data_IF_960402943498
#
_entry.id   IF_960402943498
#
_cell.length_a   1.000
_cell.length_b   1.000
_cell.length_c   1.000
_cell.angle_alpha   90.00
_cell.angle_beta   90.00
_cell.angle_gamma   90.00
#
_symmetry.space_group_name_H-M   'P 1'
#
loop_
_entity.id
_entity.type
_entity.pdbx_description
1 polymer ?
#
# COMPACT_ATOMS: atom_id res chain seq x y z
N UNK A 1 -19.75 -4.00 1.57
CA UNK A 1 -18.65 -3.90 1.14
C UNK A 1 -17.23 -3.20 2.43
N UNK A 2 -17.18 -4.77 2.81
CA UNK A 2 -15.92 -5.16 3.43
C UNK A 2 -14.53 -4.96 3.00
N UNK A 3 -13.86 -3.25 3.69
CA UNK A 3 -12.41 -3.79 3.13
C UNK A 3 -11.50 -4.61 3.90
N UNK A 4 -11.30 -5.56 3.40
CA UNK A 4 -9.69 -6.31 3.70
C UNK A 4 -8.37 -5.23 3.68
N UNK A 5 -8.29 -5.86 5.02
CA UNK A 5 -7.02 -5.43 5.69
C UNK A 5 -6.24 -5.73 4.99
N UNK A 6 -5.40 -5.72 3.81
CA UNK A 6 -4.05 -6.28 3.57
C UNK A 6 -2.96 -5.95 4.82
N UNK A 7 -2.34 -7.48 5.41
CA UNK A 7 -1.51 -7.09 6.31
C UNK A 7 0.04 -7.42 5.25
N UNK A 8 -0.34 -5.84 4.88
CA UNK A 8 1.46 -5.49 4.48
C UNK A 8 2.40 -5.93 5.48
N UNK A 9 3.25 -7.32 5.44
CA UNK A 9 3.99 -7.68 5.99
C UNK A 9 5.67 -7.32 5.00
N UNK A 10 6.17 -5.60 6.01
CA UNK A 10 7.11 -5.35 4.91
C UNK A 10 8.09 -6.24 5.27
N UNK A 11 8.88 -6.69 4.24
CA UNK A 11 10.06 -7.58 3.56
C UNK A 11 11.11 -6.51 3.62
N UNK A 12 11.91 -6.11 5.01
CA UNK A 12 13.23 -5.83 4.58
C UNK A 12 14.38 -6.53 4.01
N UNK A 13 14.87 -6.77 2.77
CA UNK A 13 15.70 -7.08 2.42
C UNK A 13 16.86 -6.79 3.55
N UNK A 14 17.39 -7.89 4.03
CA UNK A 14 18.97 -8.18 4.27
C UNK A 14 19.58 -9.18 3.54
N UNK A 15 20.79 -8.04 3.15
CA UNK A 15 21.78 -9.28 2.57
C UNK A 15 22.75 -10.02 3.47
N UNK A 16 22.31 -11.65 3.28
CA UNK A 16 22.81 -12.65 3.83
C UNK A 16 23.45 -12.87 3.16
N UNK A 17 25.06 -12.90 3.77
CA UNK A 17 25.98 -13.56 3.16
C UNK A 17 25.91 -15.05 3.18
N UNK A 18 26.25 -15.56 1.90
CA UNK A 18 26.53 -16.87 1.67
C UNK A 18 27.61 -17.88 2.57
N UNK A 19 26.86 -18.60 3.49
CA UNK A 19 27.84 -19.79 4.20
C UNK A 19 26.69 -20.81 3.39
N UNK A 20 28.33 -21.19 3.02
CA UNK A 20 27.84 -22.26 2.26
C UNK A 20 27.74 -23.84 3.27
N UNK A 21 26.25 -24.45 3.22
CA UNK A 21 26.45 -25.59 4.19
C UNK A 21 26.62 -26.85 3.22
N UNK A 22 27.57 -27.45 3.87
CA UNK A 22 28.31 -28.51 3.49
C UNK A 22 26.64 -30.02 3.56
N UNK A 23 26.32 -30.24 2.87
CA UNK A 23 25.37 -31.57 3.03
C UNK A 23 26.29 -32.58 3.57
N UNK A 24 25.80 -32.38 4.93
CA UNK A 24 26.27 -33.68 6.36
C UNK A 24 25.04 -33.48 6.90
N UNK A 25 24.12 -34.59 6.89
CA UNK A 25 23.40 -35.12 7.88
C UNK A 25 22.74 -34.12 8.72
N UNK A 26 21.08 -33.37 7.81
CA UNK A 26 20.57 -32.28 9.27
C UNK A 26 20.09 -32.55 10.14
N UNK A 27 19.90 -32.73 11.22
CA UNK A 27 19.66 -33.64 11.88
C UNK A 27 17.87 -33.10 12.66
N UNK A 28 17.18 -34.25 12.89
CA UNK A 28 15.55 -33.94 13.38
C UNK A 28 16.19 -33.25 14.92
N UNK A 29 15.40 -32.23 14.89
CA UNK A 29 15.30 -31.43 16.46
C UNK A 29 14.42 -31.87 16.93
N UNK A 30 13.49 -32.21 16.40
CA UNK A 30 11.78 -32.54 17.07
C UNK A 30 11.37 -33.31 16.23
N UNK A 31 9.92 -34.35 16.57
CA UNK A 31 9.01 -34.78 16.07
C UNK A 31 7.36 -34.36 16.31
N UNK A 32 6.78 -33.65 15.45
CA UNK A 32 5.52 -33.16 15.75
C UNK A 32 4.33 -34.09 15.05
N UNK A 33 3.59 -34.81 15.52
CA UNK A 33 2.50 -35.61 14.95
C UNK A 33 3.28 -36.48 14.46
N UNK A 34 4.39 -37.54 14.45
CA UNK A 34 5.15 -38.35 13.76
C UNK A 34 6.07 -37.47 12.44
N UNK A 35 5.44 -36.48 12.33
CA UNK A 35 7.04 -35.83 11.03
C UNK A 35 7.83 -34.77 11.77
N UNK A 36 9.09 -35.36 10.97
CA UNK A 36 10.67 -34.40 11.70
C UNK A 36 10.24 -32.90 11.24
N UNK A 37 11.07 -32.72 12.00
CA UNK A 37 11.23 -31.15 11.90
C UNK A 37 12.91 -31.06 12.10
N UNK A 38 13.41 -30.72 10.62
CA UNK A 38 14.98 -30.68 10.72
C UNK A 38 15.78 -29.43 11.36
N UNK A 39 16.77 -29.54 11.93
CA UNK A 39 17.86 -28.44 12.86
C UNK A 39 17.47 -27.09 11.74
N UNK A 40 18.02 -27.30 10.28
CA UNK A 40 18.12 -26.10 9.49
C UNK A 40 16.57 -25.72 9.16
N UNK A 41 15.66 -26.10 9.80
CA UNK A 41 14.17 -25.61 9.56
C UNK A 41 13.99 -24.71 10.62
N UNK A 42 14.19 -25.37 12.00
CA UNK A 42 14.32 -24.36 12.83
C UNK A 42 15.00 -23.64 13.43
N UNK A 43 16.40 -23.52 13.19
CA UNK A 43 17.53 -22.64 12.85
C UNK A 43 17.59 -21.47 12.15
N UNK A 44 16.21 -21.75 10.69
CA UNK A 44 15.90 -20.72 9.97
C UNK A 44 14.80 -19.89 10.65
N UNK A 45 13.96 -20.51 11.29
CA UNK A 45 12.73 -19.84 11.93
C UNK A 45 13.54 -18.92 12.98
N UNK A 46 13.89 -19.82 13.95
CA UNK A 46 14.80 -19.26 15.15
C UNK A 46 15.12 -17.74 14.84
N UNK A 47 16.48 -17.50 14.06
CA UNK A 47 16.66 -16.55 13.74
C UNK A 47 16.42 -15.72 12.82
N UNK A 48 15.06 -16.00 12.06
CA UNK A 48 14.73 -14.98 11.34
C UNK A 48 13.39 -14.11 13.17
N UNK A 49 12.80 -15.08 13.85
CA UNK A 49 11.88 -14.33 14.28
C UNK A 49 13.03 -13.60 16.21
N UNK A 50 14.34 -13.82 16.34
CA UNK A 50 14.99 -13.51 16.78
C UNK A 50 16.55 -12.24 16.72
N UNK A 51 15.93 -12.04 14.99
CA UNK A 51 16.94 -11.27 14.71
C UNK A 51 17.59 -9.67 15.40
N UNK A 52 18.38 -9.00 14.99
CA UNK A 52 18.80 -7.74 15.48
C UNK A 52 17.64 -6.76 14.99
N UNK A 53 16.61 -6.39 16.41
CA UNK A 53 15.97 -5.23 16.30
C UNK A 53 14.42 -5.83 17.19
N UNK A 54 14.50 -7.23 17.21
CA UNK A 54 13.01 -8.12 18.26
C UNK A 54 13.71 -7.45 18.89
N UNK A 55 12.73 -6.45 20.07
CA UNK A 55 12.47 -6.58 21.90
C UNK A 55 11.87 -7.72 22.57
N UNK A 56 11.74 -8.68 22.42
CA UNK A 56 11.26 -9.63 22.93
C UNK A 56 11.61 -11.28 22.23
N UNK A 57 13.36 -10.98 22.49
CA UNK A 57 14.07 -12.58 21.91
C UNK A 57 13.82 -13.45 23.28
N UNK A 58 13.62 -14.76 22.43
CA UNK A 58 12.86 -15.36 22.94
C UNK A 58 14.78 -17.18 23.21
N UNK A 59 14.68 -17.51 24.10
CA UNK A 59 15.88 -18.61 24.20
C UNK A 59 15.54 -19.57 23.24
N UNK A 60 16.37 -20.38 22.95
CA UNK A 60 16.31 -21.15 21.76
C UNK A 60 15.05 -22.35 22.49
N UNK A 61 15.11 -22.92 24.06
CA UNK A 61 14.26 -23.47 24.43
C UNK A 61 13.14 -23.27 24.29
N UNK A 62 12.47 -21.50 25.01
CA UNK A 62 11.30 -20.60 24.65
C UNK A 62 10.59 -20.95 23.78
N UNK A 63 11.42 -20.67 21.93
CA UNK A 63 11.28 -20.51 20.88
C UNK A 63 10.38 -22.23 20.84
N UNK A 64 11.30 -22.81 20.84
CA UNK A 64 11.18 -24.32 20.51
C UNK A 64 9.57 -24.67 20.86
N UNK A 65 9.06 -24.36 22.59
CA UNK A 65 7.69 -24.54 22.44
C UNK A 65 7.17 -23.85 21.80
N UNK A 66 6.69 -22.49 21.41
CA UNK A 66 6.38 -21.79 20.35
C UNK A 66 6.14 -22.45 19.16
N UNK A 67 7.37 -22.94 18.79
CA UNK A 67 7.40 -23.56 17.50
C UNK A 67 6.45 -25.19 17.48
N UNK A 68 7.04 -25.70 18.71
CA UNK A 68 5.72 -26.87 18.96
C UNK A 68 4.34 -26.66 18.53
N UNK A 69 3.87 -25.69 19.46
CA UNK A 69 2.77 -25.14 19.12
C UNK A 69 1.95 -24.06 18.04
N UNK A 70 2.91 -24.03 17.20
CA UNK A 70 3.08 -23.45 15.81
C UNK A 70 2.47 -24.77 14.56
N UNK A 71 3.52 -25.54 15.05
CA UNK A 71 3.48 -26.92 14.50
C UNK A 71 2.22 -27.72 14.51
N UNK A 72 1.81 -27.98 15.89
CA UNK A 72 0.78 -28.34 16.10
C UNK A 72 -0.89 -27.98 15.48
N UNK A 73 -0.72 -26.63 15.53
CA UNK A 73 -1.95 -25.75 14.75
C UNK A 73 -1.84 -26.31 12.99
N UNK A 74 -0.56 -26.24 12.64
CA UNK A 74 -0.57 -26.54 11.21
C UNK A 74 -1.08 -27.92 10.83
N UNK A 75 -0.73 -28.87 11.97
CA UNK A 75 -0.84 -30.28 11.95
C UNK A 75 -2.92 -30.50 11.71
N UNK A 76 -3.62 -29.56 12.60
CA UNK A 76 -4.69 -29.56 12.68
C UNK A 76 -5.19 -29.17 11.19
N UNK A 77 -4.59 -27.76 10.90
CA UNK A 77 -5.08 -27.15 9.58
C UNK A 77 -5.06 -28.66 8.32
N UNK A 78 -4.04 -29.25 8.27
CA UNK A 78 -3.63 -29.94 7.48
C UNK A 78 -4.59 -31.03 7.89
N UNK A 79 -5.37 -31.69 8.80
CA UNK A 79 -6.14 -32.68 9.18
C UNK A 79 -7.77 -32.38 9.23
N UNK A 80 -8.08 -31.11 8.75
CA UNK A 80 -9.26 -30.21 7.94
C UNK A 80 -9.38 -29.73 6.88
N UNK A 81 -8.28 -30.89 6.44
CA UNK A 81 -7.98 -30.03 4.70
C UNK A 81 -7.62 -28.86 4.21
N UNK A 82 -7.40 -27.75 5.07
CA UNK A 82 -7.61 -26.47 4.89
C UNK A 82 -6.85 -26.22 3.80
N UNK A 83 -5.51 -27.14 3.43
CA UNK A 83 -4.93 -26.92 2.38
C UNK A 83 -5.17 -27.48 0.75
N UNK A 84 -6.17 -27.97 0.83
CA UNK A 84 -6.82 -28.55 -0.27
C UNK A 84 -7.97 -27.43 -0.98
N UNK A 85 -8.52 -26.53 -0.13
CA UNK A 85 -9.38 -25.32 -0.50
C UNK A 85 -8.54 -24.63 -1.62
N UNK A 86 -9.63 -24.24 -2.61
CA UNK A 86 -9.05 -23.33 -4.13
C UNK A 86 -8.81 -22.26 -3.30
N UNK A 87 -9.10 -21.14 -2.78
CA UNK A 87 -8.77 -20.55 -2.03
C UNK A 87 -7.25 -20.16 -1.75
N UNK A 88 -6.82 -21.23 -0.79
CA UNK A 88 -5.74 -21.65 -0.24
C UNK A 88 -4.90 -21.98 -1.20
N UNK A 89 -4.73 -22.37 -2.41
CA UNK A 89 -3.88 -22.94 -3.28
C UNK A 89 -3.81 -21.72 -4.18
N UNK A 90 -4.88 -21.38 -4.62
CA UNK A 90 -4.52 -19.71 -5.55
C UNK A 90 -3.64 -19.08 -4.70
N UNK A 91 -3.73 -18.28 -3.35
CA UNK A 91 -3.10 -17.79 -2.50
C UNK A 91 -1.94 -18.33 -1.90
N UNK A 92 -1.63 -19.23 -1.80
CA UNK A 92 -0.08 -20.26 -1.70
C UNK A 92 0.81 -19.89 -2.92
N UNK A 93 0.25 -20.44 -4.01
CA UNK A 93 0.73 -20.63 -5.23
C UNK A 93 1.45 -19.00 -6.09
N UNK A 94 0.50 -18.17 -5.35
CA UNK A 94 0.54 -16.55 -5.66
C UNK A 94 2.08 -15.93 -4.98
N UNK A 95 1.98 -16.29 -3.49
CA UNK A 95 3.40 -16.28 -2.40
C UNK A 95 4.29 -16.80 -3.34
N UNK A 96 4.14 -18.12 -3.91
CA UNK A 96 5.59 -19.01 -3.84
C UNK A 96 6.08 -18.44 -5.38
N UNK A 97 5.04 -18.01 -6.51
CA UNK A 97 5.48 -17.96 -7.54
C UNK A 97 6.13 -16.18 -7.76
N UNK A 98 5.78 -15.61 -6.57
CA UNK A 98 6.36 -14.44 -6.13
C UNK A 98 7.84 -14.58 -5.89
N UNK A 99 8.21 -15.41 -5.15
CA UNK A 99 10.08 -15.53 -4.84
C UNK A 99 10.41 -16.05 -6.24
N UNK A 100 9.98 -17.03 -7.07
CA UNK A 100 10.58 -17.74 -8.00
C UNK A 100 10.51 -17.16 -9.19
N UNK A 101 9.23 -16.12 -9.62
CA UNK A 101 9.48 -15.70 -10.83
C UNK A 101 10.20 -14.43 -11.46
N UNK A 102 10.94 -13.76 -10.16
CA UNK A 102 12.41 -12.96 -10.32
C UNK A 102 13.52 -13.50 -10.76
N UNK A 103 13.65 -15.07 -10.51
CA UNK A 103 14.62 -15.37 -10.91
C UNK A 103 14.67 -16.45 -12.62
N UNK A 104 13.52 -15.59 -12.94
CA UNK A 104 13.91 -16.59 -15.18
C UNK A 104 14.47 -14.94 -15.49
N UNK A 105 14.72 -13.87 -15.27
CA UNK A 105 15.27 -12.79 -15.83
C UNK A 105 16.77 -12.67 -14.72
N UNK A 106 17.76 -11.69 -15.75
CA UNK A 106 18.50 -11.33 -14.94
C UNK A 106 18.77 -10.06 -15.64
N UNK A 107 19.76 -9.12 -15.07
CA UNK A 107 20.67 -7.66 -15.34
C UNK A 107 20.65 -8.05 -16.93
N UNK A 108 20.74 -8.70 -17.77
CA UNK A 108 21.11 -8.31 -19.06
C UNK A 108 20.24 -8.98 -19.98
N UNK A 109 18.81 -9.31 -19.30
CA UNK A 109 17.52 -9.21 -20.10
C UNK A 109 17.22 -7.74 -19.96
N UNK A 110 17.02 -7.19 -19.08
CA UNK A 110 16.69 -5.76 -18.66
C UNK A 110 17.47 -4.91 -19.26
N UNK A 111 18.95 -4.92 -19.58
CA UNK A 111 19.97 -4.34 -20.26
C UNK A 111 19.73 -4.53 -21.76
N UNK A 112 19.17 -5.62 -22.18
CA UNK A 112 19.01 -5.80 -23.45
C UNK A 112 17.27 -5.31 -23.64
N UNK A 113 16.15 -5.02 -23.07
CA UNK A 113 14.80 -4.38 -23.63
C UNK A 113 15.30 -3.29 -23.44
N UNK A 114 15.82 -2.56 -22.42
CA UNK A 114 16.46 -0.86 -22.43
C UNK A 114 16.96 -0.55 -23.36
N UNK A 115 17.97 -1.14 -24.41
CA UNK A 115 18.13 -0.95 -25.59
C UNK A 115 17.52 -1.39 -26.56
N UNK A 116 16.61 -2.33 -27.17
CA UNK A 116 15.19 -1.96 -27.62
C UNK A 116 14.47 -1.50 -27.51
N UNK A 117 14.05 -0.68 -26.44
CA UNK A 117 13.14 0.35 -26.29
C UNK A 117 14.35 1.78 -26.95
N UNK A 118 15.09 1.52 -26.58
CA UNK A 118 16.19 2.80 -26.80
C UNK A 118 16.22 2.62 -28.89
N UNK A 119 16.74 1.70 -29.10
CA UNK A 119 16.65 1.63 -30.60
C UNK A 119 15.13 1.94 -30.79
N UNK A 120 14.32 1.64 -30.57
CA UNK A 120 12.52 1.78 -31.43
C UNK A 120 12.55 3.22 -31.03
N UNK A 121 12.90 3.90 -30.07
CA UNK A 121 12.78 5.19 -29.83
C UNK A 121 13.45 6.15 -31.08
N UNK A 122 14.95 5.76 -31.20
CA UNK A 122 16.02 6.28 -31.79
C UNK A 122 14.83 6.46 -33.21
N UNK A 123 15.22 5.50 -33.78
CA UNK A 123 14.14 5.05 -35.23
C UNK A 123 13.31 5.79 -35.75
N UNK A 124 12.25 5.85 -34.56
CA UNK A 124 10.63 6.81 -34.37
C UNK A 124 11.22 8.26 -34.65
N UNK A 125 12.44 8.43 -33.58
CA UNK A 125 12.73 10.01 -33.88
C UNK A 125 13.50 10.39 -34.50
N UNK A 126 14.70 10.18 -35.13
CA UNK A 126 15.52 10.16 -36.45
C UNK A 126 14.96 10.00 -37.47
N UNK A 127 13.73 9.19 -37.60
CA UNK A 127 13.15 8.94 -39.03
C UNK A 127 12.26 10.17 -39.11
N UNK A 128 11.59 10.98 -38.09
CA UNK A 128 10.86 11.98 -38.36
C UNK A 128 11.59 13.03 -38.45
N UNK A 129 13.05 13.61 -37.92
CA UNK A 129 13.65 14.80 -38.16
C UNK A 129 14.50 14.87 -36.76
N UNK A 130 14.94 13.87 -36.18
CA UNK A 130 15.64 14.13 -35.01
C UNK A 130 14.72 14.65 -33.58
N UNK A 131 15.53 15.39 -33.36
CA UNK A 131 14.91 16.12 -31.88
C UNK A 131 15.37 18.03 -32.57
N UNK A 132 14.81 18.89 -32.23
CA UNK A 132 14.82 20.46 -31.95
C UNK A 132 14.52 20.98 -30.71
N UNK A 133 15.91 22.00 -30.69
CA UNK A 133 16.08 22.88 -29.58
C UNK A 133 15.35 24.24 -30.17
N UNK A 134 14.14 25.01 -29.44
CA UNK A 134 13.61 25.98 -30.06
C UNK A 134 13.61 26.71 -29.27
N UNK A 135 13.60 28.36 -29.34
CA UNK A 135 12.85 29.71 -28.53
C UNK A 135 11.80 29.42 -29.34
N UNK A 136 10.64 30.17 -28.62
CA UNK A 136 9.50 30.88 -28.85
C UNK A 136 8.60 31.78 -28.38
N UNK A 137 7.71 32.74 -29.15
CA UNK A 137 6.67 33.55 -28.36
C UNK A 137 5.38 32.76 -28.63
N UNK A 138 4.57 32.72 -27.81
CA UNK A 138 3.09 33.03 -28.30
C UNK A 138 2.37 34.01 -27.39
N UNK A 139 1.52 34.50 -28.74
CA UNK A 139 0.38 35.43 -28.09
C UNK A 139 -0.91 34.33 -27.84
N UNK A 140 -1.38 34.48 -26.88
CA UNK A 140 -2.69 33.28 -26.88
C UNK A 140 -4.10 33.54 -27.61
N UNK A 141 -4.51 33.12 -28.22
CA UNK A 141 -5.94 33.14 -28.85
C UNK A 141 -6.97 32.43 -28.61
N UNK A 142 -8.43 32.83 -28.00
CA UNK A 142 -9.04 31.53 -27.72
C UNK A 142 -9.45 31.17 -29.02
N UNK A 143 -9.86 29.53 -28.79
CA UNK A 143 -10.44 29.11 -30.29
C UNK A 143 -11.75 29.79 -30.86
N UNK A 144 -12.37 30.41 -29.95
CA UNK A 144 -13.61 30.72 -29.94
C UNK A 144 -13.54 32.67 -30.35
N UNK A 145 -12.45 33.21 -30.23
CA UNK A 145 -12.28 34.79 -29.63
C UNK A 145 -12.85 35.39 -31.10
N UNK A 146 -13.63 36.62 -30.78
CA UNK A 146 -14.10 37.42 -31.88
C UNK A 146 -13.38 37.81 -33.22
N UNK A 147 -13.76 38.10 -34.17
CA UNK A 147 -12.66 37.95 -35.64
C UNK A 147 -11.81 39.54 -34.93
N UNK A 148 -12.29 40.72 -34.42
CA UNK A 148 -11.48 41.35 -33.72
C UNK A 148 -10.08 41.31 -33.30
N UNK A 149 -10.73 40.26 -32.49
CA UNK A 149 -9.30 40.17 -30.98
C UNK A 149 -8.29 38.81 -31.92
N UNK A 150 -8.86 38.74 -32.83
CA UNK A 150 -8.31 37.92 -34.03
C UNK A 150 -7.16 38.53 -34.23
N UNK A 151 -7.56 39.70 -34.98
CA UNK A 151 -7.06 40.80 -35.99
C UNK A 151 -6.01 41.69 -34.55
N UNK A 152 -6.47 42.17 -33.91
CA UNK A 152 -5.79 42.60 -32.82
C UNK A 152 -4.63 41.98 -32.68
N UNK A 153 -4.47 40.27 -31.50
CA UNK A 153 -3.40 39.55 -31.92
C UNK A 153 -2.44 39.11 -32.74
N UNK A 154 -2.74 38.84 -34.44
CA UNK A 154 -2.32 39.51 -35.46
C UNK A 154 -0.93 40.47 -35.72
N UNK A 155 -1.83 41.60 -35.88
CA UNK A 155 -1.17 42.90 -36.09
C UNK A 155 -0.13 42.63 -34.69
N UNK A 156 -0.43 42.33 -33.37
CA UNK A 156 0.37 42.48 -32.34
C UNK A 156 2.15 41.66 -32.70
N UNK A 157 1.52 39.89 -33.02
CA UNK A 157 2.62 39.16 -32.99
C UNK A 157 3.38 40.02 -34.80
N UNK A 158 2.51 40.21 -35.82
CA UNK A 158 3.43 40.83 -36.53
C UNK A 158 4.37 42.04 -36.27
N UNK A 159 4.18 42.86 -35.10
CA UNK A 159 5.26 43.68 -34.83
C UNK A 159 6.09 43.46 -33.73
N UNK A 160 5.99 42.23 -33.31
CA UNK A 160 7.06 41.46 -32.60
C UNK A 160 8.12 40.83 -33.55
N UNK A 161 7.53 40.41 -34.71
CA UNK A 161 8.39 39.66 -36.31
C UNK A 161 8.99 40.52 -36.74
N UNK A 162 8.52 42.11 -36.68
CA UNK A 162 9.30 43.22 -37.23
C UNK A 162 10.49 43.53 -36.73
N UNK A 163 10.36 43.78 -35.37
CA UNK A 163 11.37 43.92 -34.14
C UNK A 163 12.70 43.25 -34.50
N UNK A 164 11.60 41.55 -34.23
CA UNK A 164 12.63 40.61 -34.26
C UNK A 164 13.93 40.41 -35.71
N UNK A 165 13.41 40.80 -37.02
CA UNK A 165 14.00 40.88 -38.14
C UNK A 165 14.90 42.52 -38.18
N UNK A 166 14.58 43.45 -37.17
CA UNK A 166 15.22 44.16 -37.11
C UNK A 166 16.33 44.56 -36.31
N UNK A 167 16.57 43.26 -35.86
CA UNK A 167 17.62 42.81 -34.92
C UNK A 167 17.20 43.31 -33.12
N UNK A 168 15.91 42.82 -32.93
CA UNK A 168 16.12 42.98 -31.55
C UNK A 168 16.09 41.56 -30.86
N UNK A 169 16.50 41.63 -29.43
CA UNK A 169 16.83 40.25 -28.78
C UNK A 169 15.52 39.58 -29.42
N UNK A 170 15.71 38.12 -29.43
CA UNK A 170 14.67 37.03 -29.39
C UNK A 170 14.28 37.07 -27.89
N UNK A 171 15.14 36.70 -26.91
CA UNK A 171 14.79 36.50 -25.38
C UNK A 171 14.10 37.48 -24.48
N UNK A 172 14.69 38.64 -25.07
CA UNK A 172 14.48 39.88 -24.04
C UNK A 172 12.68 40.29 -25.02
N UNK A 173 12.21 39.97 -26.27
CA UNK A 173 11.26 39.89 -26.92
C UNK A 173 9.65 39.35 -26.24
N UNK A 174 10.12 37.56 -25.92
CA UNK A 174 9.64 36.53 -25.47
C UNK A 174 9.71 37.15 -24.06
N UNK A 175 10.57 37.15 -23.26
CA UNK A 175 10.14 37.65 -21.48
C UNK A 175 9.06 39.18 -21.84
N UNK A 176 9.32 40.04 -22.71
CA UNK A 176 8.61 41.09 -22.83
C UNK A 176 6.56 40.67 -23.32
N UNK A 177 6.20 39.94 -24.25
CA UNK A 177 5.78 39.63 -24.96
C UNK A 177 4.97 38.49 -24.64
N UNK A 178 5.86 37.35 -24.98
CA UNK A 178 5.38 35.77 -24.94
C UNK A 178 3.99 35.54 -23.39
N UNK A 179 3.29 35.10 -24.24
CA UNK A 179 1.89 34.52 -22.85
C UNK A 179 2.04 33.24 -22.67
N UNK A 180 3.16 32.56 -22.91
CA UNK A 180 3.80 31.29 -22.65
C UNK A 180 4.62 31.72 -21.19
N UNK A 181 4.00 31.38 -20.22
CA UNK A 181 4.75 32.18 -18.66
C UNK A 181 5.60 30.56 -18.37
N UNK A 182 5.42 29.51 -19.03
CA UNK A 182 6.92 28.40 -18.46
C UNK A 182 7.86 28.93 -19.24
N UNK A 183 8.02 29.34 -20.41
CA UNK A 183 9.49 29.78 -21.20
C UNK A 183 9.23 31.13 -20.99
N UNK A 184 8.93 32.07 -21.35
CA UNK A 184 9.02 33.11 -21.19
C UNK A 184 10.14 34.07 -20.48
N UNK A 185 10.41 33.53 -19.15
CA UNK A 185 11.11 33.63 -18.56
C UNK A 185 13.04 33.79 -18.58
N UNK A 186 12.42 32.43 -19.81
CA UNK A 186 13.46 31.54 -19.99
C UNK A 186 14.04 32.25 -21.36
N UNK A 187 13.58 33.36 -21.76
CA UNK A 187 13.57 34.12 -23.41
C UNK A 187 13.12 33.38 -24.45
N UNK A 188 12.08 32.51 -23.94
CA UNK A 188 10.92 31.48 -24.63
C UNK A 188 12.02 30.25 -25.12
N UNK A 189 13.27 29.60 -24.62
CA UNK A 189 14.02 28.68 -24.34
C UNK A 189 13.04 27.20 -24.34
N UNK A 190 12.91 26.40 -24.69
CA UNK A 190 11.87 25.23 -24.61
C UNK A 190 13.31 23.95 -24.14
N UNK A 191 12.82 22.99 -23.68
CA UNK A 191 14.09 22.19 -23.79
C UNK A 191 14.22 21.19 -25.12
N UNK A 192 14.88 19.93 -25.52
CA UNK A 192 14.60 19.57 -26.22
C UNK A 192 13.53 18.82 -26.72
N UNK A 193 12.64 18.82 -27.80
CA UNK A 193 11.60 18.95 -28.58
C UNK A 193 11.77 17.39 -29.27
N UNK A 194 11.15 16.00 -29.17
CA UNK A 194 11.02 15.29 -30.14
C UNK A 194 9.52 15.30 -30.80
N UNK A 195 9.85 14.64 -32.15
CA UNK A 195 8.18 14.58 -33.05
C UNK A 195 7.29 13.71 -31.62
N UNK A 196 5.99 15.08 -31.76
CA UNK A 196 4.84 14.18 -31.02
C UNK A 196 4.40 14.97 -29.64
N UNK A 197 5.60 15.73 -29.14
CA UNK A 197 5.72 16.47 -27.80
C UNK A 197 4.92 17.64 -27.96
N UNK A 198 4.38 18.34 -29.31
CA UNK A 198 4.07 19.71 -29.29
C UNK A 198 2.75 19.33 -30.42
N UNK A 199 2.24 20.47 -30.72
CA UNK A 199 1.13 20.98 -31.67
C UNK A 199 1.43 20.57 -32.84
N UNK A 200 0.95 20.02 -33.97
CA UNK A 200 1.37 19.69 -35.08
C UNK A 200 1.79 20.39 -35.83
N UNK A 201 0.98 21.91 -35.99
CA UNK A 201 0.79 23.36 -36.42
C UNK A 201 2.87 23.58 -36.14
N UNK A 202 2.70 23.81 -34.71
CA UNK A 202 4.27 23.97 -34.11
C UNK A 202 4.93 22.90 -34.37
N UNK A 203 4.91 21.96 -34.59
CA UNK A 203 6.34 20.85 -35.01
C UNK A 203 5.66 21.29 -36.63
N UNK A 204 5.51 21.12 -37.48
CA UNK A 204 5.35 21.38 -39.03
C UNK A 204 6.48 22.99 -39.20
N UNK A 205 6.04 24.01 -38.08
CA UNK A 205 6.92 25.20 -38.02
C UNK A 205 8.85 24.64 -37.80
N UNK A 206 8.59 24.43 -36.72
CA UNK A 206 10.09 23.84 -35.99
C UNK A 206 10.90 23.08 -36.88
N UNK A 207 10.10 21.83 -37.64
CA UNK A 207 11.25 21.16 -38.47
C UNK A 207 11.50 21.36 -39.43
N UNK A 208 10.71 22.29 -40.20
CA UNK A 208 11.27 23.21 -41.36
C UNK A 208 12.45 24.29 -41.46
N UNK A 209 12.01 24.99 -40.32
CA UNK A 209 13.33 25.81 -40.39
C UNK A 209 14.91 25.20 -39.83
N UNK A 210 15.80 25.81 -40.75
CA UNK A 210 17.25 25.58 -40.25
C UNK A 210 17.71 26.12 -39.04
N UNK A 211 18.58 25.75 -38.62
CA UNK A 211 19.51 26.40 -37.36
C UNK A 211 19.91 27.79 -37.58
N UNK A 212 19.20 28.40 -36.68
CA UNK A 212 19.68 30.10 -36.27
C UNK A 212 17.89 30.84 -37.79
N UNK A 213 17.15 29.98 -38.33
CA UNK A 213 16.39 30.74 -38.97
C UNK A 213 14.64 30.73 -37.99
N UNK A 214 14.21 31.66 -38.38
CA UNK A 214 12.98 32.16 -37.11
C UNK A 214 11.62 31.91 -38.67
N UNK A 215 10.78 31.02 -37.73
CA UNK A 215 9.35 31.06 -38.77
C UNK A 215 9.03 32.39 -38.84
N UNK A 216 8.10 32.51 -39.97
CA UNK A 216 6.86 33.55 -40.07
C UNK A 216 5.69 33.27 -38.32
N UNK A 217 5.20 34.48 -38.57
CA UNK A 217 4.60 34.17 -37.73
C UNK A 217 3.04 33.16 -38.03
N UNK A 218 2.73 32.47 -37.38
CA UNK A 218 1.56 31.16 -37.67
C UNK A 218 0.95 30.81 -36.83
N UNK A 219 -0.35 30.35 -36.63
CA UNK A 219 -1.69 30.18 -35.81
C UNK A 219 -1.35 28.59 -35.72
N UNK A 220 -1.82 28.73 -34.68
CA UNK A 220 -2.60 27.39 -33.83
C UNK A 220 -3.51 27.08 -32.81
N UNK A 221 -4.25 25.76 -32.38
CA UNK A 221 -5.03 26.14 -31.21
C UNK A 221 -5.01 26.75 -30.27
N UNK A 222 -3.88 27.35 -29.41
CA UNK A 222 -2.88 28.14 -28.71
C UNK A 222 -3.09 29.60 -28.80
N UNK A 223 -2.74 30.21 -30.26
CA UNK A 223 -2.54 31.28 -30.62
C UNK A 223 -1.48 31.54 -31.36
N UNK A 224 -1.44 32.57 -31.65
CA UNK A 224 0.25 32.99 -33.13
C UNK A 224 1.33 32.53 -31.81
N UNK A 225 2.22 31.83 -33.05
CA UNK A 225 4.04 31.59 -32.56
C UNK A 225 4.36 32.68 -33.26
N UNK A 226 5.95 32.59 -32.93
CA UNK A 226 7.29 32.80 -34.14
C UNK A 226 7.89 32.10 -33.36
N UNK A 227 8.69 31.09 -33.65
CA UNK A 227 9.72 29.70 -33.83
C UNK A 227 11.02 30.76 -33.93
N UNK A 228 11.96 30.23 -33.19
CA UNK A 228 13.59 30.50 -33.57
C UNK A 228 14.05 29.14 -33.45
N UNK A 229 14.84 28.56 -34.53
CA UNK A 229 15.36 27.21 -34.26
C UNK A 229 16.75 27.55 -33.72
N UNK A 230 17.32 27.10 -32.53
CA UNK A 230 18.00 27.19 -32.02
C UNK A 230 19.11 26.02 -32.69
N UNK A 231 18.84 24.67 -32.45
CA UNK A 231 19.77 23.39 -33.20
C UNK A 231 18.77 22.11 -33.53
N UNK A 232 19.65 21.49 -34.39
CA UNK A 232 18.95 20.32 -34.31
C UNK A 232 19.88 19.36 -34.03
N UNK A 233 19.65 17.67 -33.35
CA UNK A 233 20.25 16.45 -33.00
C UNK A 233 19.27 15.87 -33.45
N UNK A 234 20.24 14.39 -33.70
CA UNK A 234 19.67 13.41 -33.57
C UNK A 234 19.56 12.92 -32.69
N UNK A 235 18.51 11.53 -32.03
CA UNK A 235 18.21 11.54 -30.64
C UNK A 235 19.93 11.26 -29.71
N UNK A 236 19.30 10.96 -28.08
CA UNK A 236 20.67 11.48 -28.18
C UNK A 236 20.80 10.34 -27.52
N UNK A 237 22.33 9.96 -27.10
CA UNK A 237 23.28 8.87 -27.00
C UNK A 237 22.70 7.70 -25.68
N UNK A 238 22.52 6.55 -25.84
CA UNK A 238 21.85 5.53 -24.94
C UNK A 238 22.46 5.87 -23.73
N UNK A 239 24.01 5.91 -23.12
CA UNK A 239 24.36 5.93 -21.68
C UNK A 239 23.66 7.26 -21.22
N UNK A 240 23.39 8.29 -22.47
CA UNK A 240 22.25 9.25 -21.77
C UNK A 240 21.28 8.98 -20.98
N UNK A 241 20.76 8.57 -21.62
CA UNK A 241 19.13 8.04 -21.66
C UNK A 241 19.12 6.99 -20.56
N UNK A 242 20.13 5.95 -20.59
CA UNK A 242 19.99 4.61 -19.89
C UNK A 242 19.17 4.41 -18.56
N UNK A 243 19.58 5.50 -17.61
CA UNK A 243 19.09 5.77 -16.03
C UNK A 243 17.47 5.76 -15.69
N UNK A 244 16.85 6.63 -17.22
CA UNK A 244 15.63 6.91 -17.49
C UNK A 244 14.99 5.83 -18.16
N UNK A 245 15.34 5.56 -19.12
CA UNK A 245 14.57 4.37 -19.20
C UNK A 245 14.65 2.74 -18.60
N UNK A 246 15.94 2.70 -17.68
CA UNK A 246 15.38 1.36 -16.74
C UNK A 246 14.34 1.70 -16.00
N UNK A 247 13.89 3.39 -15.20
CA UNK A 247 13.70 4.35 -14.35
C UNK A 247 11.85 3.73 -15.50
N UNK A 248 11.82 4.11 -16.79
CA UNK A 248 10.27 3.65 -17.52
C UNK A 248 10.44 2.39 -17.28
N UNK A 249 11.06 0.84 -17.84
CA UNK A 249 10.97 -0.20 -17.71
C UNK A 249 10.18 -0.46 -15.98
N UNK A 250 10.27 0.22 -15.09
CA UNK A 250 10.40 0.21 -13.74
C UNK A 250 8.92 0.28 -13.41
N UNK A 251 8.70 1.71 -13.92
CA UNK A 251 7.31 2.16 -14.06
C UNK A 251 6.38 1.80 -14.50
N UNK A 252 6.56 1.03 -15.34
CA UNK A 252 5.21 0.49 -16.36
C UNK A 252 5.33 -1.35 -16.25
N UNK A 253 6.13 -1.42 -14.98
CA UNK A 253 6.36 -3.02 -14.78
C UNK A 253 6.54 -3.91 -16.24
N UNK A 254 7.51 -3.30 -16.47
CA UNK A 254 7.73 -4.32 -18.01
C UNK A 254 8.01 -5.44 -17.46
N UNK A 255 9.57 -5.35 -16.29
CA UNK A 255 9.70 -6.24 -15.76
C UNK A 255 9.22 -7.75 -15.49
N UNK A 256 8.00 -7.24 -15.19
CA UNK A 256 6.65 -8.95 -15.08
C UNK A 256 6.68 -9.20 -16.65
N UNK A 257 6.47 -8.80 -17.62
CA UNK A 257 6.45 -8.70 -18.74
C UNK A 257 7.54 -9.38 -19.51
N UNK A 258 8.35 -9.02 -19.24
CA UNK A 258 9.23 -10.00 -19.36
C UNK A 258 10.12 -11.42 -19.20
N UNK A 259 9.47 -11.36 -17.45
CA UNK A 259 9.33 -12.71 -16.97
C UNK A 259 8.08 -13.58 -17.51
N UNK A 260 6.69 -13.48 -18.14
CA UNK A 260 6.28 -13.98 -18.15
C UNK A 260 6.31 -14.22 -20.01
N UNK A 261 6.76 -13.53 -20.91
CA UNK A 261 7.53 -13.76 -22.06
C UNK A 261 8.60 -14.86 -22.05
N UNK A 262 9.30 -14.67 -20.87
CA UNK A 262 10.58 -15.62 -21.08
C UNK A 262 9.68 -17.15 -20.10
N UNK A 263 8.76 -16.87 -19.36
CA UNK A 263 8.08 -18.43 -18.88
C UNK A 263 7.76 -18.59 -20.16
N UNK A 264 6.66 -17.96 -20.44
CA UNK A 264 5.89 -18.83 -22.29
C UNK A 264 7.10 -19.53 -22.92
N UNK A 265 7.84 -18.35 -23.57
CA UNK A 265 9.10 -19.05 -24.35
C UNK A 265 9.31 -20.26 -23.86
N UNK A 266 9.40 -20.73 -22.34
CA UNK A 266 10.38 -21.87 -21.70
C UNK A 266 9.61 -23.08 -21.73
N UNK A 267 8.37 -22.54 -21.87
CA UNK A 267 6.85 -23.53 -21.73
C UNK A 267 6.88 -24.02 -23.00
N UNK A 268 6.46 -23.56 -23.91
CA UNK A 268 6.33 -23.49 -25.36
C UNK A 268 7.61 -24.60 -26.06
N UNK A 269 9.49 -24.10 -25.77
CA UNK A 269 9.88 -25.14 -26.17
C UNK A 269 10.31 -26.31 -25.32
N UNK A 270 9.74 -26.21 -24.10
CA UNK A 270 9.82 -27.65 -23.43
C UNK A 270 8.63 -28.36 -23.63
N UNK A 271 7.68 -27.69 -24.71
CA UNK A 271 6.58 -28.69 -24.62
C UNK A 271 5.22 -28.85 -23.26
N UNK A 272 5.43 -27.97 -22.48
CA UNK A 272 4.58 -27.86 -21.09
C UNK A 272 4.01 -26.72 -20.54
N UNK A 273 3.78 -26.36 -19.35
CA UNK A 273 3.22 -25.44 -18.99
C UNK A 273 4.05 -24.31 -17.96
N UNK A 274 3.50 -22.99 -18.15
CA UNK A 274 4.21 -22.49 -17.40
C UNK A 274 4.57 -22.62 -15.90
N UNK A 275 3.14 -23.07 -15.32
CA UNK A 275 3.64 -24.08 -13.48
C UNK A 275 4.43 -24.94 -13.72
N UNK A 276 4.64 -25.87 -14.55
CA UNK A 276 5.61 -26.58 -14.85
C UNK A 276 7.46 -25.90 -14.92
N UNK A 277 7.50 -24.78 -15.37
CA UNK A 277 8.57 -24.77 -15.78
C UNK A 277 8.73 -23.59 -14.34
N UNK A 278 8.13 -23.28 -13.63
CA UNK A 278 8.15 -22.33 -12.18
C UNK A 278 8.51 -23.23 -11.07
N UNK A 279 8.00 -24.45 -11.02
CA UNK A 279 8.08 -25.68 -10.41
C UNK A 279 9.88 -26.23 -10.45
N UNK A 280 10.10 -26.40 -11.49
CA UNK A 280 11.50 -26.83 -11.77
C UNK A 280 12.47 -25.69 -11.32
N UNK A 281 12.43 -24.69 -11.98
CA UNK A 281 12.74 -23.21 -11.30
C UNK A 281 12.93 -22.77 -9.60
N UNK A 282 11.66 -23.33 -9.16
CA UNK A 282 11.59 -23.62 -7.55
C UNK A 282 12.49 -24.52 -7.00
N UNK A 283 12.63 -25.89 -7.59
CA UNK A 283 13.51 -26.87 -7.43
C UNK A 283 15.29 -26.65 -7.78
N UNK A 284 15.35 -26.05 -8.62
CA UNK A 284 16.74 -25.82 -8.81
C UNK A 284 17.25 -24.52 -7.86
N UNK A 285 16.33 -23.32 -7.29
CA UNK A 285 16.80 -22.24 -7.05
C UNK A 285 16.97 -22.87 -5.16
N UNK A 286 15.67 -23.53 -4.63
CA UNK A 286 16.06 -24.46 -3.24
C UNK A 286 17.18 -25.49 -3.15
N UNK A 287 18.43 -25.83 -4.53
CA UNK A 287 19.59 -26.37 -4.35
C UNK A 287 20.61 -25.55 -4.16
N UNK A 288 20.15 -24.31 -4.46
CA UNK A 288 21.59 -23.38 -3.99
C UNK A 288 21.40 -22.53 -3.14
N UNK A 289 19.72 -22.36 -2.73
CA UNK A 289 19.56 -21.72 -1.50
C UNK A 289 18.53 -22.98 -0.83
N UNK A 290 19.17 -23.38 0.19
CA UNK A 290 17.97 -24.21 1.11
C UNK A 290 17.39 -22.92 1.59
N UNK A 291 17.28 -21.92 2.09
CA UNK A 291 16.53 -20.80 2.91
C UNK A 291 15.58 -20.94 1.84
N UNK A 292 15.39 -20.69 0.86
CA UNK A 292 14.23 -20.30 -0.31
C UNK A 292 13.14 -21.53 0.50
N UNK A 293 13.92 -22.59 0.24
CA UNK A 293 12.64 -23.78 0.92
C UNK A 293 11.79 -23.36 1.81
N UNK A 294 12.61 -23.47 3.14
CA UNK A 294 11.97 -22.86 4.13
C UNK A 294 11.05 -21.66 4.34
N UNK A 295 11.44 -20.37 3.82
CA UNK A 295 10.45 -19.79 3.15
C UNK A 295 9.08 -19.61 2.75
N UNK A 296 9.47 -20.58 1.56
CA UNK A 296 7.97 -21.15 0.90
C UNK A 296 7.17 -22.30 1.76
N UNK A 297 7.61 -23.05 2.82
CA UNK A 297 7.06 -23.22 3.63
C UNK A 297 6.90 -22.79 4.89
N UNK A 298 7.20 -21.57 5.48
CA UNK A 298 6.74 -20.89 6.03
C UNK A 298 5.24 -19.93 5.60
N UNK A 299 5.28 -19.60 4.37
CA UNK A 299 4.44 -19.16 3.82
C UNK A 299 2.89 -20.12 3.25
N UNK A 300 3.37 -21.63 3.41
CA UNK A 300 2.17 -22.22 3.18
C UNK A 300 1.38 -22.64 4.70
N UNK A 301 2.66 -22.56 5.32
CA UNK A 301 2.57 -23.01 7.06
C UNK A 301 1.41 -21.95 7.49
N UNK A 302 1.59 -20.69 7.37
CA UNK A 302 1.22 -19.57 7.87
C UNK A 302 -0.25 -19.24 7.28
N UNK A 303 -0.23 -19.63 6.15
CA UNK A 303 -1.52 -19.63 5.29
C UNK A 303 -2.50 -20.40 6.33
N UNK A 304 -2.23 -21.93 6.47
CA UNK A 304 -3.23 -22.76 7.37
C UNK A 304 -3.12 -22.25 8.56
N UNK A 305 -2.05 -21.66 9.25
CA UNK A 305 -2.01 -21.40 10.68
C UNK A 305 -3.39 -20.05 10.82
N UNK A 306 -3.47 -19.32 9.90
CA UNK A 306 -4.22 -18.12 9.71
C UNK A 306 -5.79 -18.72 9.66
N UNK A 307 -6.06 -19.79 8.74
CA UNK A 307 -7.73 -20.45 8.62
C UNK A 307 -7.48 -20.93 9.51
N UNK A 308 -6.64 -21.86 9.90
CA UNK A 308 -7.29 -22.78 11.18
C UNK A 308 -7.45 -21.80 12.05
N UNK A 309 -6.88 -20.81 12.90
CA UNK A 309 -6.95 -19.68 14.15
C UNK A 309 -8.52 -19.21 13.50
N UNK A 310 -8.47 -18.24 12.23
CA UNK A 310 -10.03 -17.54 12.25
C UNK A 310 -10.80 -18.29 12.61
N UNK A 311 -10.97 -19.73 11.93
CA UNK A 311 -11.84 -20.82 12.04
C UNK A 311 -12.52 -20.89 13.57
N UNK A 312 -11.16 -21.50 14.34
CA UNK A 312 -11.15 -22.14 15.45
C UNK A 312 -11.33 -21.12 16.63
N UNK A 313 -10.83 -20.04 16.83
CA UNK A 313 -10.71 -19.01 17.39
C UNK A 313 -11.20 -17.92 17.57
N UNK A 314 -10.89 -17.06 15.97
CA UNK A 314 -11.61 -15.45 15.87
C UNK A 314 -12.78 -15.20 15.74
N UNK A 315 -12.90 -16.46 14.42
CA UNK A 315 -14.46 -16.07 14.55
C UNK A 315 -15.82 -16.46 15.46
N UNK A 316 -15.23 -17.92 16.06
CA UNK A 316 -16.04 -18.43 17.19
C UNK A 316 -16.14 -16.92 18.14
N UNK A 317 -14.68 -16.61 18.98
CA UNK A 317 -14.80 -16.08 20.17
C UNK A 317 -15.99 -14.76 19.79
N UNK A 318 -15.65 -14.20 18.32
CA UNK A 318 -16.43 -12.75 18.25
C UNK A 318 -18.26 -12.76 17.60
N UNK A 319 -18.45 -13.89 18.00
CA UNK A 319 -20.03 -14.38 17.72
C UNK A 319 -20.49 -15.23 19.24
N UNK A 320 -19.60 -15.38 20.07
CA UNK A 320 -20.41 -16.12 21.46
C UNK A 320 -19.76 -15.02 22.45
N UNK A 321 -21.14 -14.12 22.25
CA UNK A 321 -22.27 -13.73 23.18
C UNK A 321 -22.15 -13.99 24.67
N UNK A 322 -22.46 -14.76 24.84
CA UNK A 322 -22.65 -15.96 26.23
C UNK A 322 -21.40 -16.14 26.55
N UNK A 323 -20.72 -16.87 25.98
CA UNK A 323 -18.88 -16.96 26.21
C UNK A 323 -18.25 -15.97 26.80
N UNK A 324 -18.32 -14.74 25.98
CA UNK A 324 -18.02 -13.23 26.34
C UNK A 324 -18.33 -12.61 27.52
N UNK A 325 -19.64 -12.83 27.89
CA UNK A 325 -20.48 -12.39 29.16
C UNK A 325 -20.00 -13.19 30.10
N UNK A 326 -19.70 -14.42 30.03
CA UNK A 326 -19.13 -15.20 31.55
C UNK A 326 -17.95 -15.02 31.75
N UNK A 327 -17.02 -15.07 30.37
CA UNK A 327 -15.50 -14.81 30.81
C UNK A 327 -15.42 -13.53 31.45
N UNK A 328 -16.06 -12.33 31.16
CA UNK A 328 -16.12 -11.17 31.95
C UNK A 328 -16.49 -10.91 33.38
N UNK A 329 -17.52 -11.88 33.74
CA UNK A 329 -17.68 -12.19 34.75
C UNK A 329 -17.14 -12.76 35.88
N UNK A 330 -16.95 -13.91 35.57
CA UNK A 330 -15.48 -14.40 35.69
C UNK A 330 -13.82 -13.53 36.14
N UNK A 331 -13.93 -13.05 35.28
CA UNK A 331 -12.54 -12.49 35.33
C UNK A 331 -12.61 -10.79 35.33
N UNK A 332 -13.80 -9.89 36.12
CA UNK A 332 -14.56 -8.58 36.40
C UNK A 332 -13.24 -8.15 36.49
N UNK A 333 -12.32 -8.71 37.66
CA UNK A 333 -11.47 -7.65 38.72
C UNK A 333 -10.31 -7.27 37.86
N UNK A 334 -10.11 -8.03 36.63
CA UNK A 334 -9.01 -7.45 35.41
C UNK A 334 -9.75 -6.39 34.87
N UNK A 335 -10.45 -6.14 34.62
CA UNK A 335 -11.10 -4.83 33.70
C UNK A 335 -11.68 -4.00 34.76
N UNK A 336 -10.47 -3.13 35.01
CA UNK A 336 -10.40 -1.98 35.43
C UNK A 336 -9.84 -1.16 35.09
N UNK A 337 -10.38 0.14 35.15
CA UNK A 337 -9.80 1.69 34.61
C UNK A 337 -9.44 2.65 34.95
N UNK A 338 -8.27 3.22 35.01
CA UNK A 338 -7.08 4.43 35.85
C UNK A 338 -7.87 5.20 36.32
N UNK A 339 -8.78 5.55 35.06
CA UNK A 339 -9.90 6.74 35.78
C UNK A 339 -11.03 6.60 35.30
N UNK A 340 -12.23 7.25 36.04
CA UNK A 340 -13.47 7.57 35.39
C UNK A 340 -13.72 7.55 33.92
N UNK A 341 -14.79 6.90 33.51
CA UNK A 341 -15.58 7.14 32.17
C UNK A 341 -16.48 7.57 31.67
N UNK A 342 -16.76 8.80 31.19
CA UNK A 342 -18.50 8.97 30.73
C UNK A 342 -18.81 8.24 29.66
N UNK A 343 -19.71 7.05 30.18
CA UNK A 343 -20.55 6.19 29.04
C UNK A 343 -22.17 7.29 28.39
N UNK A 344 -21.71 7.26 26.92
CA UNK A 344 -23.07 8.07 26.75
C UNK A 344 -22.45 8.35 25.21
N UNK A 345 -23.52 9.90 24.78
CA UNK A 345 -23.56 10.39 23.45
C UNK A 345 -22.80 11.84 24.02
N UNK A 346 -22.30 12.72 23.10
CA UNK A 346 -22.48 14.06 22.63
C UNK A 346 -23.28 14.14 21.54
N UNK A 347 -23.91 14.92 21.29
CA UNK A 347 -25.20 15.64 20.06
C UNK A 347 -25.07 16.75 20.06
N UNK A 348 -24.77 17.62 18.08
CA UNK A 348 -24.97 18.39 17.87
C UNK A 348 -26.17 18.90 17.10
N UNK A 349 -26.77 19.79 16.99
CA UNK A 349 -28.20 20.23 16.39
C UNK A 349 -28.02 21.43 15.99
N UNK A 350 -28.94 22.15 15.20
CA UNK A 350 -29.23 23.04 14.08
C UNK A 350 -29.66 24.25 15.01
N UNK A 351 -30.93 23.58 15.61
CA UNK A 351 -31.68 24.47 16.20
C UNK A 351 -31.84 24.11 17.96
N UNK A 352 -31.70 25.42 18.60
CA UNK A 352 -31.95 25.17 19.93
C UNK A 352 -33.17 24.33 20.88
N UNK A 353 -34.08 24.42 20.16
CA UNK A 353 -35.49 23.71 20.37
C UNK A 353 -34.69 22.15 20.96
N UNK A 354 -34.06 21.91 19.72
CA UNK A 354 -33.80 20.32 19.52
C UNK A 354 -33.19 19.77 20.71
N UNK A 355 -32.32 21.01 21.40
CA UNK A 355 -31.59 19.88 22.10
C UNK A 355 -32.20 19.27 23.60
N UNK A 356 -33.05 19.87 23.98
CA UNK A 356 -34.20 19.56 24.50
C UNK A 356 -35.37 18.50 24.15
N UNK A 357 -35.68 17.85 23.21
CA UNK A 357 -35.77 16.93 22.22
C UNK A 357 -35.30 15.60 22.35
N UNK A 358 -33.98 15.88 21.45
CA UNK A 358 -33.05 15.16 21.65
C UNK A 358 -32.97 14.09 23.50
N UNK A 359 -32.44 15.35 23.98
CA UNK A 359 -32.04 14.61 25.65
C UNK A 359 -33.29 13.96 25.92
N UNK A 360 -34.78 14.01 26.12
CA UNK A 360 -35.72 13.24 25.87
C UNK A 360 -35.99 12.41 25.77
N UNK A 361 -35.55 12.26 24.12
CA UNK A 361 -35.73 10.79 23.65
C UNK A 361 -34.32 9.85 24.27
N UNK A 362 -33.10 10.55 24.08
CA UNK A 362 -32.09 9.41 24.64
C UNK A 362 -32.09 9.55 25.83
N UNK A 363 -32.43 9.94 27.71
CA UNK A 363 -32.58 10.09 28.56
C UNK A 363 -32.55 8.56 29.38
N UNK A 364 -33.88 7.94 28.75
CA UNK A 364 -34.05 6.75 28.72
C UNK A 364 -33.89 5.80 28.29
N UNK A 365 -33.06 5.43 27.31
CA UNK A 365 -32.75 5.02 26.05
C UNK A 365 -31.62 4.06 26.35
N UNK A 366 -31.13 2.79 26.27
CA UNK A 366 -30.56 2.09 26.31
C UNK A 366 -29.02 2.75 24.72
N UNK A 367 -27.97 2.18 25.91
CA UNK A 367 -26.88 2.90 25.33
C UNK A 367 -26.77 2.37 23.44
N UNK A 368 -26.86 0.90 23.47
CA UNK A 368 -26.87 0.47 22.26
C UNK A 368 -27.63 0.79 21.24
N UNK A 369 -28.92 1.40 21.60
CA UNK A 369 -29.75 2.15 21.13
C UNK A 369 -29.86 2.94 20.74
N UNK A 370 -28.87 4.41 21.21
CA UNK A 370 -28.57 5.49 21.04
C UNK A 370 -29.07 6.16 19.41
N UNK A 371 -28.09 5.29 18.55
CA UNK A 371 -28.05 5.63 17.32
C UNK A 371 -29.06 5.69 16.86
N UNK A 372 -29.76 4.38 16.62
CA UNK A 372 -31.03 4.55 15.72
C UNK A 372 -32.44 5.14 16.59
N UNK A 373 -32.30 5.82 17.89
CA UNK A 373 -33.16 6.89 17.74
C UNK A 373 -33.27 8.16 17.13
N UNK A 374 -31.56 8.07 16.77
CA UNK A 374 -31.28 9.51 16.67
C UNK A 374 -31.88 9.40 15.00
N UNK A 375 -31.18 8.51 14.40
CA UNK A 375 -31.68 8.00 12.95
C UNK A 375 -33.28 8.51 12.94
N UNK A 376 -33.84 7.18 13.47
CA UNK A 376 -35.63 7.20 13.24
C UNK A 376 -36.19 8.36 13.46
N UNK A 377 -35.77 9.18 14.53
CA UNK A 377 -36.64 10.25 15.11
C UNK A 377 -35.96 12.11 14.52
N UNK A 378 -34.82 12.03 13.78
CA UNK A 378 -34.07 13.57 14.37
C UNK A 378 -33.49 13.47 12.37
N UNK A 379 -33.21 12.25 11.91
CA UNK A 379 -32.61 12.22 10.66
C UNK A 379 -33.50 11.08 9.80
N UNK A 380 -34.10 12.03 9.41
CA UNK A 380 -35.32 11.30 8.88
C UNK A 380 -35.19 11.80 6.75
N UNK A 381 -35.28 10.89 5.89
CA UNK A 381 -35.69 11.61 4.38
C UNK A 381 -34.08 12.49 4.33
N UNK A 382 -33.20 11.81 4.56
CA UNK A 382 -31.52 12.83 4.09
C UNK A 382 -31.74 13.94 5.04
N UNK A 383 -32.06 14.09 5.70
CA UNK A 383 -32.29 15.81 6.35
C UNK A 383 -31.17 14.99 7.68
N UNK A 384 -30.05 15.32 7.86
CA UNK A 384 -29.12 15.34 9.06
C UNK A 384 -29.81 16.65 9.63
N UNK A 385 -30.10 16.35 11.00
CA UNK A 385 -30.44 17.36 12.22
C UNK A 385 -29.55 17.12 13.45
N UNK A 386 -28.84 16.38 13.70
CA UNK A 386 -28.63 16.17 14.84
C UNK A 386 -27.54 14.95 14.29
N UNK A 387 -25.97 15.78 14.40
CA UNK A 387 -25.13 15.06 14.12
C UNK A 387 -24.80 14.76 15.78
N UNK A 388 -24.22 13.18 16.07
CA UNK A 388 -23.71 12.59 17.23
C UNK A 388 -22.54 11.50 17.07
N UNK A 389 -21.99 11.62 18.45
CA UNK A 389 -20.78 10.33 18.81
C UNK A 389 -21.53 10.06 19.92
N UNK A 390 -21.29 8.53 19.77
CA UNK A 390 -21.51 7.73 20.60
C UNK A 390 -20.12 6.79 21.08
N UNK A 391 -19.99 7.22 22.71
CA UNK A 391 -19.15 6.14 23.40
C UNK A 391 -19.09 6.42 24.69
N UNK A 392 -17.59 5.45 25.04
CA UNK A 392 -17.02 5.40 26.51
C UNK A 392 -15.37 5.92 26.42
N UNK A 393 -15.99 7.48 27.26
CA UNK A 393 -15.14 8.23 27.16
C UNK A 393 -13.83 8.70 28.19
N UNK A 394 -13.00 8.65 28.30
CA UNK A 394 -11.86 9.36 29.39
C UNK A 394 -11.34 10.44 28.94
N UNK A 395 -11.03 11.19 30.19
CA UNK A 395 -10.61 12.73 29.87
C UNK A 395 -9.68 12.37 29.23
N UNK A 396 -9.49 14.00 27.91
CA UNK A 396 -8.53 13.54 26.77
C UNK A 396 -9.20 13.18 25.35
N UNK A 397 -10.39 12.26 25.67
CA UNK A 397 -10.73 11.74 24.26
C UNK A 397 -11.86 12.58 23.57
N UNK A 398 -12.20 13.25 24.32
CA UNK A 398 -13.25 14.39 23.44
C UNK A 398 -13.63 15.31 24.50
N UNK A 399 -13.44 17.01 23.58
CA UNK A 399 -13.29 18.28 24.20
C UNK A 399 -14.03 18.93 24.97
N UNK A 400 -15.53 18.39 24.34
CA UNK A 400 -16.68 18.63 24.60
C UNK A 400 -17.52 17.94 25.78
N UNK A 401 -16.67 16.74 25.98
CA UNK A 401 -17.05 15.64 27.38
C UNK A 401 -15.83 16.14 28.61
N UNK A 402 -15.18 16.62 27.90
CA UNK A 402 -13.76 17.02 28.59
C UNK A 402 -14.54 18.24 29.71
N UNK A 403 -14.94 19.89 28.79
CA UNK A 403 -15.64 20.45 29.12
C UNK A 403 -16.64 20.40 30.38
N UNK A 404 -18.04 19.77 29.43
CA UNK A 404 -18.99 19.83 30.03
C UNK A 404 -19.10 18.59 31.22
N UNK A 405 -18.73 17.15 30.96
CA UNK A 405 -18.34 16.64 32.14
C UNK A 405 -17.45 15.92 32.60
N UNK A 406 -16.23 16.35 32.49
CA UNK A 406 -15.23 16.11 33.43
C UNK A 406 -14.66 17.56 34.37
N UNK A 407 -14.86 18.94 33.74
CA UNK A 407 -14.94 20.04 34.13
C UNK A 407 -13.55 20.26 33.68
N UNK A 408 -12.78 20.12 32.57
CA UNK A 408 -11.22 19.95 32.01
C UNK A 408 -11.42 20.76 31.12
N UNK A 409 -10.43 22.23 30.88
CA UNK A 409 -10.43 23.01 29.60
C UNK A 409 -11.49 23.53 29.36
N UNK A 410 -11.91 24.54 28.24
CA UNK A 410 -12.20 25.63 27.52
C UNK A 410 -13.30 24.71 26.78
N UNK A 411 -14.67 24.96 26.87
CA UNK A 411 -15.62 24.51 25.63
C UNK A 411 -14.95 24.67 24.12
N UNK A 412 -14.81 24.17 23.50
CA UNK A 412 -14.51 23.85 22.44
C UNK A 412 -15.59 25.02 20.94
N UNK A 413 -14.89 25.49 20.29
CA UNK A 413 -16.17 26.45 19.74
C UNK A 413 -17.10 25.64 18.70
N UNK A 414 -18.64 25.89 18.89
CA UNK A 414 -19.55 25.83 18.10
C UNK A 414 -19.12 24.85 16.77
N UNK A 415 -20.00 23.86 16.24
CA UNK A 415 -19.62 23.84 14.60
C UNK A 415 -20.80 24.53 14.01
N UNK A 416 -19.74 24.79 12.54
CA UNK A 416 -20.58 25.63 11.76
C UNK A 416 -22.07 25.69 11.59
N UNK A 417 -22.68 24.51 11.23
CA UNK A 417 -24.18 23.90 10.95
C UNK A 417 -24.51 23.66 11.95
N UNK A 418 -23.98 23.10 13.13
CA UNK A 418 -25.01 22.52 14.69
C UNK A 418 -24.12 22.97 15.87
N UNK A 419 -24.84 24.26 15.37
CA UNK A 419 -23.55 25.64 17.02
C UNK A 419 -24.17 24.93 18.18
N UNK A 420 -25.26 24.14 18.35
CA UNK A 420 -26.13 23.83 19.89
C UNK A 420 -25.56 22.39 20.29
N UNK A 421 -25.30 21.92 21.41
CA UNK A 421 -24.95 20.81 22.11
C UNK A 421 -25.67 20.29 23.08
N UNK A 422 -25.43 19.18 23.17
CA UNK A 422 -25.48 18.26 23.97
C UNK A 422 -24.99 17.24 24.65
N UNK A 423 -24.80 16.89 26.02
CA UNK A 423 -24.23 15.11 26.43
C UNK A 423 -25.77 14.58 27.19
N UNK A 424 -25.79 13.45 26.80
CA UNK A 424 -26.38 12.20 27.57
C UNK A 424 -26.08 11.03 27.56
N UNK A 425 -25.52 10.83 28.99
CA UNK A 425 -25.21 9.50 29.90
C UNK A 425 -25.03 9.78 31.11
N UNK A 426 -23.78 8.75 31.35
CA UNK A 426 -23.62 8.44 32.63
C UNK A 426 -22.04 8.41 33.17
N UNK A 427 -21.34 9.11 34.21
CA UNK A 427 -20.07 8.73 34.48
C UNK A 427 -19.77 6.89 35.37
N UNK A 428 -19.19 6.53 35.00
CA UNK A 428 -18.88 5.05 35.15
C UNK A 428 -17.75 5.08 35.94
N UNK A 429 -17.61 4.77 37.37
CA UNK A 429 -15.86 4.23 37.56
C UNK A 429 -15.31 3.25 37.61
N UNK A 430 -16.18 2.34 36.94
CA UNK A 430 -15.09 1.18 36.24
C UNK A 430 -16.76 0.30 35.11
N UNK A 431 -15.20 -0.50 34.66
CA UNK A 431 -16.54 -1.52 33.28
C UNK A 431 -18.06 -1.71 34.37
N UNK A 432 -19.34 -1.94 33.37
CA UNK A 432 -20.16 -2.73 34.56
C UNK A 432 -20.33 -3.75 33.50
N UNK A 433 -20.51 -3.62 32.47
CA UNK A 433 -20.69 -4.79 31.43
C UNK A 433 -19.79 -5.06 30.74
N UNK A 434 -19.59 -6.09 30.18
CA UNK A 434 -18.80 -7.21 28.88
C UNK A 434 -18.65 -5.67 27.72
N UNK A 435 -19.49 -4.60 27.43
CA UNK A 435 -19.63 -4.41 26.20
C UNK A 435 -18.79 -2.73 26.24
N UNK A 436 -18.67 -2.58 27.65
CA UNK A 436 -18.18 -1.32 28.41
C UNK A 436 -16.41 -1.35 27.71
N UNK A 437 -15.96 -2.87 28.14
CA UNK A 437 -15.15 -3.22 27.14
C UNK A 437 -14.53 -4.55 26.64
N UNK A 438 -15.50 -4.49 25.37
CA UNK A 438 -15.53 -5.42 24.58
C UNK A 438 -14.68 -6.20 24.07
N UNK A 439 -13.73 -5.11 23.52
CA UNK A 439 -12.44 -5.05 22.59
C UNK A 439 -11.13 -5.79 23.58
N UNK A 440 -11.34 -5.59 24.98
CA UNK A 440 -10.24 -6.01 25.39
C UNK A 440 -11.01 -7.65 26.45
N UNK A 441 -11.97 -7.61 26.29
CA UNK A 441 -12.86 -8.95 26.72
C UNK A 441 -12.38 -10.26 25.81
N UNK A 442 -12.64 -9.93 24.05
CA UNK A 442 -12.51 -10.47 23.06
C UNK A 442 -11.04 -10.66 23.25
N UNK A 443 -10.24 -10.10 22.89
CA UNK A 443 -8.58 -10.60 22.78
C UNK A 443 -8.26 -11.31 24.23
N UNK A 444 -8.95 -11.22 24.85
CA UNK A 444 -8.44 -11.88 26.36
C UNK A 444 -8.98 -13.31 26.20
N UNK A 445 -10.44 -13.69 25.92
CA UNK A 445 -11.14 -14.73 25.78
C UNK A 445 -10.62 -15.47 24.45
N UNK A 446 -10.13 -14.91 23.54
CA UNK A 446 -9.52 -15.36 22.29
C UNK A 446 -8.27 -15.99 22.60
N UNK A 447 -7.68 -15.89 23.42
CA UNK A 447 -5.95 -16.25 24.02
C UNK A 447 -6.53 -17.31 25.17
N UNK A 448 -7.51 -16.98 25.65
CA UNK A 448 -7.88 -18.25 26.81
C UNK A 448 -8.62 -19.50 25.97
N UNK A 449 -9.20 -18.79 24.88
CA UNK A 449 -9.72 -20.32 24.25
C UNK A 449 -8.19 -20.71 23.06
N UNK A 450 -7.23 -19.88 22.85
CA UNK A 450 -6.09 -20.27 21.92
C UNK A 450 -5.20 -21.57 23.39
N UNK A 451 -4.93 -20.83 24.32
CA UNK A 451 -4.50 -21.68 25.59
C UNK A 451 -5.23 -23.23 25.71
N UNK A 452 -6.57 -23.27 25.31
CA UNK A 452 -7.05 -24.40 25.72
C UNK A 452 -7.10 -25.46 24.66
N UNK A 453 -7.30 -24.87 23.50
CA UNK A 453 -7.04 -25.34 21.84
C UNK A 453 -5.77 -25.87 21.72
N UNK A 454 -4.50 -25.38 22.15
CA UNK A 454 -3.33 -25.66 22.23
C UNK A 454 -3.07 -27.24 23.53
N UNK A 455 -3.40 -27.39 24.35
CA UNK A 455 -3.58 -28.39 25.08
C UNK A 455 -4.08 -29.65 24.87
N UNK A 456 -5.41 -29.10 24.08
CA UNK A 456 -6.16 -30.38 23.44
C UNK A 456 -5.04 -30.81 21.82
N UNK A 457 -4.32 -29.89 21.24
CA UNK A 457 -3.72 -30.20 20.25
C UNK A 457 -2.81 -30.74 21.09
N UNK A 458 -1.97 -30.71 21.68
CA UNK A 458 -0.66 -31.34 22.45
C UNK A 458 -1.33 -32.89 22.58
N UNK A 459 -2.61 -32.57 23.67
CA UNK A 459 -2.66 -34.12 23.81
C UNK A 459 -3.62 -34.98 22.61
N UNK A 460 -3.58 -34.75 21.28
CA UNK A 460 -4.38 -34.99 20.43
C UNK A 460 -2.56 -35.72 19.71
N UNK A 461 -1.92 -34.92 19.38
CA UNK A 461 -0.65 -35.26 18.52
C UNK A 461 1.02 -35.42 19.15
N UNK A 462 1.68 -36.42 19.23
CA UNK A 462 2.26 -36.59 20.17
C UNK A 462 3.06 -35.51 20.03
N UNK A 463 4.55 -35.41 20.07
CA UNK A 463 5.55 -34.72 20.44
C UNK A 463 6.79 -35.35 21.13
N UNK A 464 7.92 -34.92 20.35
CA UNK A 464 9.14 -35.36 21.09
C UNK A 464 10.09 -34.20 20.28
N UNK A 465 11.27 -34.16 21.50
CA UNK A 465 12.55 -33.14 21.05
C UNK A 465 13.53 -34.03 21.20
N UNK A 466 14.78 -33.81 20.39
CA UNK A 466 15.80 -34.21 20.61
C UNK A 466 17.00 -33.21 21.09
N UNK A 467 16.66 -33.22 22.77
CA UNK A 467 17.48 -32.31 23.40
C UNK A 467 18.99 -32.15 23.15
N UNK A 468 19.60 -33.06 22.66
CA UNK A 468 21.43 -33.24 22.27
C UNK A 468 21.16 -32.37 20.53
N UNK A 469 20.25 -32.45 20.24
CA UNK A 469 20.34 -31.66 18.82
C UNK A 469 19.73 -30.33 19.31
N UNK A 470 19.03 -30.09 20.04
CA UNK A 470 18.48 -28.61 20.36
C UNK A 470 19.42 -27.82 20.90
N UNK A 471 20.34 -28.41 22.04
CA UNK A 471 21.31 -27.70 22.70
C UNK A 471 22.64 -27.27 21.37
N UNK A 472 22.81 -28.06 20.41
CA UNK A 472 23.97 -27.58 19.57
C UNK A 472 23.71 -26.00 18.88
N UNK A 473 22.17 -25.81 18.98
CA UNK A 473 21.90 -24.58 18.33
C UNK A 473 21.95 -23.45 19.21
N UNK A 474 22.68 -22.29 18.53
CA UNK A 474 23.55 -21.22 18.96
C UNK A 474 22.50 -20.03 19.82
N UNK A 475 22.48 -19.50 20.86
CA UNK A 475 21.57 -18.33 20.92
C UNK A 475 22.35 -17.02 20.14
N UNK A 476 20.97 -16.23 19.46
CA UNK A 476 21.70 -15.10 18.60
C UNK A 476 21.34 -13.74 20.15
N UNK A 477 22.36 -13.73 20.63
CA UNK A 477 22.64 -12.54 21.38
C UNK A 477 23.27 -11.50 20.72
#
# INVERSE_FOLDING_TARGET
>A
MQKRKSVIISLAMLLCGSMAFSQSNDPVVMTVNGKPVLRSEFEYAYRKNNSAGVIDRKSVEEYAELFIDYKLKVEAALAAQLDTLTSFQEEFVGCRDQQIRPSLINDADIEAEARRIYTLTQHQVDSLGGMVKVRHILLELGQRAPKSTETEVKQRIDSIYKALKAGADFSEMARKYSDDKGSASAGGSLPWLQPGQTLPEFEAQAYRLKKGEMSLPFLSPAGYHIILLEDKSNFLPYDSLRNDILCFIDQRNLRDKLIDDRLNERAQAAHTTPAAILEKQRMELEKNDPSLKYLIQEYHDGLLLFEISNRTIWEKAARDEAGLIDYFNHNKKKYRWSSPRYKGVIFHVKEVSDVKKVTKALKKADFEKLGSILEKQFNQNGEIRVKAEKGIFKQGDNAWIDSEIFKHGAPPAPLKDYPFSGVCGKKLKAPKTMSDVRKQVLSDYQEAMERQWIKELRAKYPVSINQNVLQTIKELY
#
